data_IF_399901667659
#
_entry.id   IF_399901667659
#
_cell.length_a   1.000
_cell.length_b   1.000
_cell.length_c   1.000
_cell.angle_alpha   90.00
_cell.angle_beta   90.00
_cell.angle_gamma   90.00
#
_symmetry.space_group_name_H-M   'P 1'
#
loop_
_entity.id
_entity.type
_entity.pdbx_description
1 polymer ?
#
# COMPACT_ATOMS: atom_id res chain seq x y z
N UNK A 1 25.45 -4.74 12.25
CA UNK A 1 23.89 -4.13 12.65
C UNK A 1 23.36 -4.82 11.83
N UNK A 2 22.24 -5.38 12.45
CA UNK A 2 21.47 -6.31 11.68
C UNK A 2 20.83 -5.57 10.33
N UNK A 3 20.71 -5.81 9.20
CA UNK A 3 19.86 -5.04 8.33
C UNK A 3 18.46 -5.35 8.38
N UNK A 4 17.60 -4.28 8.85
CA UNK A 4 16.22 -4.68 8.57
C UNK A 4 16.13 -5.17 7.28
N UNK A 5 15.15 -6.31 7.53
CA UNK A 5 14.64 -6.57 5.76
C UNK A 5 13.32 -6.26 5.72
N UNK A 6 12.55 -5.61 4.78
CA UNK A 6 10.68 -5.25 4.12
C UNK A 6 10.44 -6.26 3.05
N UNK A 7 9.09 -6.72 3.66
CA UNK A 7 8.49 -7.20 2.70
C UNK A 7 7.49 -5.53 1.63
N UNK A 8 7.13 -5.97 0.28
CA UNK A 8 6.64 -4.83 0.01
C UNK A 8 5.41 -5.53 -0.74
N UNK A 9 4.00 -4.83 -0.23
CA UNK A 9 3.31 -4.62 -1.50
C UNK A 9 2.56 -3.89 -2.18
N UNK A 10 2.28 -3.85 -3.51
CA UNK A 10 1.50 -2.51 -4.49
C UNK A 10 0.42 -3.36 -4.85
N UNK A 11 -0.68 -2.38 -4.53
CA UNK A 11 -1.82 -2.35 -4.95
C UNK A 11 -2.41 -0.84 -6.08
N UNK A 12 -2.65 -1.61 -7.25
CA UNK A 12 -2.82 -0.54 -8.32
C UNK A 12 -4.47 0.00 -7.82
N UNK A 13 -4.83 1.59 -8.06
CA UNK A 13 -6.11 1.96 -7.95
C UNK A 13 -5.86 2.93 -9.32
N UNK A 14 -7.54 3.38 -9.71
CA UNK A 14 -7.95 3.93 -10.72
C UNK A 14 -8.44 4.85 -10.49
N UNK A 15 -8.55 6.22 -10.95
CA UNK A 15 -8.74 6.95 -10.30
C UNK A 15 -9.97 7.99 -12.08
N UNK A 16 -11.12 7.62 -12.33
CA UNK A 16 -12.28 8.15 -13.07
C UNK A 16 -12.61 9.34 -12.93
N UNK A 17 -12.27 10.24 -13.56
CA UNK A 17 -12.35 12.23 -13.15
C UNK A 17 -13.83 12.09 -12.87
N UNK A 18 -14.55 11.23 -13.48
CA UNK A 18 -16.51 11.61 -13.59
C UNK A 18 -16.88 10.70 -12.00
N UNK A 19 -16.05 10.21 -11.03
CA UNK A 19 -16.36 9.52 -9.95
C UNK A 19 -15.64 9.45 -9.04
N UNK A 20 -14.76 10.91 -9.13
CA UNK A 20 -13.86 11.11 -7.82
C UNK A 20 -14.41 10.58 -5.84
N UNK A 21 -15.58 11.55 -5.87
CA UNK A 21 -16.18 10.85 -5.03
C UNK A 21 -16.70 9.47 -4.11
N UNK A 22 -16.57 8.86 -5.02
CA UNK A 22 -17.09 7.17 -5.04
C UNK A 22 -15.54 6.67 -4.93
N UNK A 23 -14.57 7.33 -5.72
CA UNK A 23 -13.17 6.20 -5.91
C UNK A 23 -12.25 6.79 -4.47
N UNK A 24 -12.68 7.66 -3.76
CA UNK A 24 -11.81 8.68 -2.51
C UNK A 24 -12.40 7.49 -1.31
N UNK A 25 -13.98 6.85 -1.20
CA UNK A 25 -14.03 5.68 -0.14
C UNK A 25 -13.67 5.01 -0.35
N UNK A 26 -13.36 3.96 -1.66
CA UNK A 26 -12.00 2.55 -2.49
C UNK A 26 -11.01 2.99 -1.90
N UNK A 27 -10.39 4.35 -1.79
CA UNK A 27 -8.95 4.40 -1.65
C UNK A 27 -8.74 4.15 -0.19
N UNK A 28 -10.02 4.75 1.09
CA UNK A 28 -9.40 4.84 2.01
C UNK A 28 -10.15 3.67 2.68
N UNK A 29 -10.95 2.75 2.26
CA UNK A 29 -11.23 1.15 2.10
C UNK A 29 -9.51 0.44 2.33
N UNK A 30 -9.40 0.36 0.72
CA UNK A 30 -8.38 -0.41 0.81
C UNK A 30 -6.91 0.01 1.99
N UNK A 31 -6.66 1.66 1.97
CA UNK A 31 -5.66 1.77 2.82
C UNK A 31 -6.42 1.53 4.58
N UNK A 32 -7.17 1.30 4.77
CA UNK A 32 -7.51 0.45 6.60
C UNK A 32 -7.50 -1.01 5.93
N UNK A 33 -7.66 -1.78 5.02
CA UNK A 33 -7.57 -3.28 4.93
C UNK A 33 -6.34 -3.64 4.83
N UNK A 34 -5.44 -2.92 4.01
CA UNK A 34 -3.84 -3.18 4.02
C UNK A 34 -3.54 -3.01 5.43
N UNK A 35 -3.99 -2.17 6.30
CA UNK A 35 -3.15 -1.73 7.46
C UNK A 35 -3.83 -2.51 8.49
N UNK A 36 -5.26 -2.69 8.35
CA UNK A 36 -6.01 -4.09 9.70
C UNK A 36 -4.86 -5.46 8.97
N UNK A 37 -4.27 -5.91 7.95
CA UNK A 37 -3.09 -7.02 7.99
C UNK A 37 -1.78 -6.69 8.67
N UNK A 38 -1.53 -5.46 9.01
CA UNK A 38 -0.46 -4.92 9.54
C UNK A 38 0.48 -4.35 7.95
N UNK A 39 0.77 -4.26 6.99
CA UNK A 39 1.21 -2.97 6.54
C UNK A 39 1.34 -2.07 7.03
N UNK A 40 1.84 -1.11 6.75
CA UNK A 40 2.59 0.39 6.76
C UNK A 40 2.52 0.90 5.30
N UNK A 41 1.71 2.14 5.09
CA UNK A 41 1.95 3.07 3.95
C UNK A 41 3.38 3.48 3.90
N UNK A 42 3.98 3.48 2.66
CA UNK A 42 5.29 3.79 2.50
C UNK A 42 5.53 5.05 1.28
N UNK A 43 4.41 4.71 0.44
CA UNK A 43 5.00 5.77 -1.14
C UNK A 43 3.46 5.31 -2.28
N UNK A 44 3.33 6.40 -2.46
CA UNK A 44 2.54 5.75 -4.13
C UNK A 44 3.45 6.64 -5.38
N UNK A 45 3.11 5.59 -6.25
CA UNK A 45 3.69 6.03 -7.39
C UNK A 45 2.69 6.67 -8.65
N UNK A 46 2.28 7.24 -9.44
CA UNK A 46 2.05 7.75 -10.57
C UNK A 46 2.50 7.24 -11.62
N UNK A 47 0.99 6.43 -12.27
CA UNK A 47 1.45 6.28 -13.82
C UNK A 47 1.11 6.90 -14.78
N UNK A 48 -0.03 6.95 -14.43
CA UNK A 48 -0.60 7.85 -15.91
C UNK A 48 -1.41 8.84 -14.51
N UNK A 49 -2.24 9.95 -15.69
CA UNK A 49 -3.15 10.93 -14.70
C UNK A 49 -4.49 9.94 -13.76
N UNK A 50 -4.73 8.50 -14.16
CA UNK A 50 -6.12 8.20 -13.55
C UNK A 50 -5.40 6.95 -12.44
N UNK A 51 -4.02 6.64 -13.07
CA UNK A 51 -3.75 5.28 -12.46
C UNK A 51 -2.17 5.47 -11.52
N UNK A 52 -2.36 4.93 -9.92
CA UNK A 52 -1.75 5.36 -8.93
C UNK A 52 -1.69 3.60 -8.61
N UNK A 53 -0.21 3.70 -8.18
CA UNK A 53 0.29 2.11 -7.11
C UNK A 53 0.85 2.62 -5.64
N UNK A 54 -0.51 2.07 -5.09
CA UNK A 54 0.19 2.30 -3.73
C UNK A 54 1.08 1.54 -3.11
N UNK A 55 2.19 1.39 -2.45
CA UNK A 55 3.33 1.11 -1.86
C UNK A 55 2.90 0.79 -0.36
N UNK A 56 3.42 -0.74 -0.24
CA UNK A 56 2.94 -0.70 1.48
C UNK A 56 4.63 -1.56 2.05
N UNK A 57 4.96 -1.34 3.04
CA UNK A 57 5.82 -2.16 3.44
C UNK A 57 5.47 -2.73 4.88
N UNK A 58 5.83 -3.74 5.45
CA UNK A 58 6.03 -4.60 6.68
C UNK A 58 7.12 -4.96 6.98
N UNK A 59 7.97 -5.07 7.95
CA UNK A 59 8.97 -5.53 8.84
C UNK A 59 9.32 -7.11 8.36
N UNK A 60 10.20 -7.44 8.21
CA UNK A 60 10.52 -8.98 8.39
C UNK A 60 11.14 -9.86 9.41
N UNK A 61 9.81 -9.84 10.52
CA UNK A 61 10.38 -10.45 11.98
C UNK A 61 11.61 -11.83 11.25
N UNK A 62 12.86 -11.21 11.43
CA UNK A 62 13.92 -12.86 11.51
C UNK A 62 13.21 -13.22 12.48
N UNK A 63 12.53 -14.33 12.94
CA UNK A 63 12.30 -15.28 13.39
C UNK A 63 13.70 -16.15 13.55
N UNK A 64 14.48 -15.96 14.94
CA UNK A 64 15.54 -16.48 15.12
C UNK A 64 15.17 -18.25 15.53
N UNK A 65 15.44 -18.36 14.23
CA UNK A 65 15.10 -20.28 14.39
C UNK A 65 15.80 -20.89 15.07
N UNK A 66 15.84 -21.21 16.31
CA UNK A 66 16.30 -21.57 17.62
C UNK A 66 15.94 -23.37 17.26
#
# INVERSE_FOLDING_TARGET
MAEQRYEYRVEPTFLSPTELRNEQYKINDLLNEVAEEGWAYEDVAVVDPSSLFFIFQRPVDYESTG
#
